data_IF_583636869826
#
_entry.id   IF_583636869826
#
_cell.length_a   1.000
_cell.length_b   1.000
_cell.length_c   1.000
_cell.angle_alpha   90.00
_cell.angle_beta   90.00
_cell.angle_gamma   90.00
#
_symmetry.space_group_name_H-M   'P 1'
#
loop_
_entity.id
_entity.type
_entity.pdbx_description
1 polymer ?
#
# COMPACT_ATOMS: atom_id res chain seq x y z
N UNK A 1 -19.82 3.50 14.61
CA UNK A 1 -19.62 2.71 12.75
C UNK A 1 -18.46 1.96 12.76
N UNK A 2 -18.72 0.99 11.97
CA UNK A 2 -17.13 0.10 11.54
C UNK A 2 -16.24 0.86 10.49
N UNK A 3 -15.01 1.44 10.87
CA UNK A 3 -14.13 1.83 9.89
C UNK A 3 -12.98 1.20 9.03
N UNK A 4 -12.83 1.21 8.20
CA UNK A 4 -11.55 0.58 7.32
C UNK A 4 -11.14 1.42 6.38
N UNK A 5 -10.03 2.24 6.48
CA UNK A 5 -9.70 3.22 4.97
C UNK A 5 -8.71 2.71 4.63
N UNK A 6 -7.89 1.56 5.37
CA UNK A 6 -6.89 0.57 3.97
C UNK A 6 -7.06 -1.23 4.12
N UNK A 7 -7.12 -1.53 2.40
CA UNK A 7 -7.75 -2.56 2.02
C UNK A 7 -7.51 -2.59 0.73
N UNK A 8 -6.55 -3.54 0.37
CA UNK A 8 -6.51 -3.88 -1.12
C UNK A 8 -7.16 -4.76 -1.88
N UNK A 9 -7.74 -5.06 -3.01
CA UNK A 9 -8.07 -5.36 -3.97
C UNK A 9 -7.07 -5.95 -5.14
N UNK A 10 -7.39 -6.74 -6.16
CA UNK A 10 -7.31 -7.23 -6.90
C UNK A 10 -6.36 -6.00 -8.35
N UNK A 11 -6.90 -4.77 -8.57
CA UNK A 11 -6.58 -4.01 -8.71
C UNK A 11 -4.40 -3.76 -8.44
N UNK A 12 -4.33 -4.46 -7.13
CA UNK A 12 -2.74 -4.05 -7.06
C UNK A 12 -2.70 -5.74 -6.61
N UNK A 13 -2.21 -6.26 -5.11
CA UNK A 13 -1.83 -6.87 -4.73
C UNK A 13 -2.73 -8.19 -4.07
N UNK A 14 -4.25 -7.55 -3.56
CA UNK A 14 -5.01 -7.95 -2.63
C UNK A 14 -5.67 -9.67 -3.42
N UNK A 15 -6.21 -10.45 -2.63
CA UNK A 15 -6.89 -11.51 -3.63
C UNK A 15 -8.12 -11.49 -4.08
N UNK A 16 -8.99 -10.61 -3.54
CA UNK A 16 -10.54 -10.29 -4.13
C UNK A 16 -10.57 -9.30 -4.39
N UNK A 17 -11.86 -9.44 -5.35
CA UNK A 17 -12.22 -8.50 -6.70
C UNK A 17 -13.41 -7.54 -5.68
N UNK A 18 -13.29 -6.36 -6.06
CA UNK A 18 -14.09 -4.69 -5.70
C UNK A 18 -15.56 -5.54 -5.35
N UNK A 19 -16.15 -6.40 -5.96
CA UNK A 19 -17.55 -6.85 -5.64
C UNK A 19 -17.44 -7.53 -4.05
N UNK A 20 -16.53 -8.67 -3.84
CA UNK A 20 -16.23 -9.09 -3.04
C UNK A 20 -15.67 -8.43 -1.75
N UNK A 21 -14.88 -7.65 -1.49
CA UNK A 21 -14.62 -6.40 -0.54
C UNK A 21 -15.97 -5.36 -0.30
N UNK A 22 -16.45 -5.47 -0.94
CA UNK A 22 -18.07 -4.61 -0.75
C UNK A 22 -19.27 -5.30 0.01
N UNK A 23 -18.98 -6.79 -0.62
CA UNK A 23 -19.92 -7.62 -0.40
C UNK A 23 -19.20 -8.15 1.38
N UNK A 24 -18.14 -8.65 1.31
CA UNK A 24 -17.21 -8.47 2.97
C UNK A 24 -18.15 -7.34 3.60
N UNK A 25 -17.25 -5.70 3.33
CA UNK A 25 -17.44 -4.69 3.93
C UNK A 25 -19.10 -4.81 4.27
N UNK A 26 -20.31 -4.92 3.84
CA UNK A 26 -21.44 -5.36 4.47
C UNK A 26 -22.04 -6.52 5.20
N UNK A 27 -20.97 -7.37 4.96
CA UNK A 27 -21.05 -8.48 6.02
C UNK A 27 -20.43 -8.35 7.62
N UNK A 28 -19.71 -7.39 7.54
CA UNK A 28 -18.97 -6.99 8.27
C UNK A 28 -19.56 -5.43 9.40
N UNK A 29 -20.66 -5.15 8.67
CA UNK A 29 -21.09 -3.96 8.84
C UNK A 29 -19.93 -2.60 9.11
N UNK A 30 -19.41 -2.68 7.86
CA UNK A 30 -17.95 -1.31 7.81
C UNK A 30 -19.09 -0.75 6.99
N UNK A 31 -19.01 0.67 7.94
CA UNK A 31 -19.77 1.78 7.41
C UNK A 31 -18.95 2.67 6.55
N UNK A 32 -17.75 3.14 7.05
CA UNK A 32 -16.90 3.39 6.01
C UNK A 32 -15.49 2.96 5.39
N UNK A 33 -15.43 3.14 4.35
CA UNK A 33 -14.63 1.86 3.74
C UNK A 33 -13.48 2.86 2.69
N UNK A 34 -12.21 2.89 2.46
CA UNK A 34 -11.70 3.09 1.28
C UNK A 34 -10.58 1.38 0.94
N UNK A 35 -10.81 1.57 -0.90
CA UNK A 35 -9.85 0.73 -0.81
C UNK A 35 -8.61 1.52 -1.30
N UNK A 36 -7.34 0.95 -1.36
CA UNK A 36 -6.32 1.68 -1.45
C UNK A 36 -4.50 1.25 -2.14
N UNK A 37 -5.39 0.48 -3.16
CA UNK A 37 -4.48 -0.09 -4.29
C UNK A 37 -3.40 0.24 -4.37
N UNK A 38 -2.41 -0.34 -4.50
CA UNK A 38 -0.84 0.03 -4.64
C UNK A 38 -0.83 0.61 -6.08
N UNK A 39 -0.35 2.03 -6.12
CA UNK A 39 0.19 2.60 -7.20
C UNK A 39 -1.23 2.76 -8.41
N UNK A 40 -2.42 2.33 -7.78
CA UNK A 40 -3.69 2.09 -8.95
C UNK A 40 -5.06 2.87 -8.44
N UNK A 41 -5.74 3.37 -9.49
CA UNK A 41 -6.73 4.03 -8.73
C UNK A 41 -7.88 3.57 -10.24
N UNK A 42 -7.84 2.55 -10.63
CA UNK A 42 -9.02 1.82 -11.80
C UNK A 42 -9.75 1.62 -11.05
N UNK A 43 -9.96 0.91 -9.66
CA UNK A 43 -11.14 -0.12 -9.27
C UNK A 43 -11.65 1.32 -8.26
N UNK A 44 -11.35 2.89 -8.20
CA UNK A 44 -12.30 3.49 -7.78
C UNK A 44 -13.64 4.23 -7.66
N UNK A 45 -13.86 4.21 -9.20
CA UNK A 45 -15.73 4.90 -9.32
C UNK A 45 -16.32 3.50 -9.21
N UNK A 46 -15.94 1.78 -10.10
CA UNK A 46 -16.80 0.71 -9.55
C UNK A 46 -16.65 0.86 -7.43
N UNK A 47 -16.08 0.92 -6.91
CA UNK A 47 -16.01 0.83 -5.58
C UNK A 47 -16.94 1.72 -5.01
N UNK A 48 -16.68 2.88 -5.36
CA UNK A 48 -17.81 4.05 -4.84
C UNK A 48 -19.39 3.54 -5.19
N UNK A 49 -19.52 3.28 -6.51
CA UNK A 49 -21.25 2.89 -6.89
C UNK A 49 -21.54 1.78 -6.03
N UNK A 50 -20.37 0.44 -5.97
CA UNK A 50 -21.16 -0.42 -5.09
C UNK A 50 -21.34 0.19 -3.36
N UNK A 51 -20.03 0.46 -2.89
CA UNK A 51 -19.94 1.00 -1.41
C UNK A 51 -21.63 1.56 -1.46
N UNK A 52 -21.80 2.59 -2.87
CA UNK A 52 -23.29 3.36 -2.14
C UNK A 52 -24.49 2.89 -2.54
N UNK A 53 -24.35 1.73 -3.62
CA UNK A 53 -25.66 0.99 -3.58
C UNK A 53 -25.64 0.11 -2.37
N UNK A 54 -24.65 -0.44 -1.99
CA UNK A 54 -24.87 -1.03 -0.07
C UNK A 54 -24.79 -0.12 1.10
N UNK A 55 -25.52 0.99 0.80
CA UNK A 55 -25.16 1.76 1.95
C UNK A 55 -23.75 2.61 3.22
N UNK A 56 -23.01 2.34 2.22
CA UNK A 56 -21.50 2.10 2.57
C UNK A 56 -21.14 3.72 2.35
N UNK A 57 -20.47 3.95 3.36
CA UNK A 57 -19.98 5.80 3.10
C UNK A 57 -18.45 4.88 2.29
N UNK A 58 -18.20 5.61 0.99
CA UNK A 58 -17.05 5.43 0.66
C UNK A 58 -15.81 6.37 0.37
N UNK A 59 -14.50 7.00 0.96
CA UNK A 59 -13.29 7.78 0.39
C UNK A 59 -12.67 6.95 -0.80
N UNK A 60 -12.28 7.89 -1.83
CA UNK A 60 -11.48 7.18 -2.56
C UNK A 60 -9.75 7.13 -2.27
N UNK A 61 -9.16 6.06 -2.35
CA UNK A 61 -8.06 5.75 -1.84
C UNK A 61 -6.75 5.47 -2.59
N UNK A 62 -5.53 5.39 -2.89
CA UNK A 62 -4.52 4.77 -2.98
C UNK A 62 -3.72 4.74 -2.22
N UNK A 63 -2.94 3.59 -2.27
CA UNK A 63 -1.38 3.85 -1.77
C UNK A 63 -0.22 3.98 -2.53
N UNK A 64 0.38 5.15 -2.63
CA UNK A 64 1.93 4.97 -3.23
C UNK A 64 3.28 4.54 -2.34
N UNK A 65 3.71 4.30 -3.10
CA UNK A 65 4.89 4.19 -2.88
C UNK A 65 6.27 4.99 -3.15
N UNK A 66 6.71 5.43 -2.13
CA UNK A 66 7.31 6.51 -1.97
C UNK A 66 9.06 6.28 -1.63
N UNK A 67 9.99 7.04 -2.77
CA UNK A 67 11.34 6.67 -2.51
C UNK A 67 11.55 8.11 -1.53
N UNK A 68 12.38 7.41 -0.59
CA UNK A 68 12.73 7.93 0.90
C UNK A 68 13.41 8.17 1.25
N UNK A 69 14.73 9.05 1.64
CA UNK A 69 16.42 9.35 2.37
C UNK A 69 16.12 10.05 3.21
N UNK A 70 16.87 9.94 4.36
CA UNK A 70 17.26 10.74 5.40
C UNK A 70 18.89 10.57 5.56
N UNK A 71 19.79 11.60 5.81
CA UNK A 71 20.40 11.87 5.84
C UNK A 71 21.65 11.32 7.44
N UNK A 72 21.06 10.73 8.53
CA UNK A 72 21.08 10.66 9.68
C UNK A 72 21.01 8.63 9.49
N UNK A 73 20.10 8.43 8.50
CA UNK A 73 20.07 6.83 9.05
C UNK A 73 20.75 6.50 7.25
N UNK A 74 21.54 5.01 7.58
CA UNK A 74 21.72 3.96 6.23
C UNK A 74 22.42 4.99 5.68
N UNK A 75 23.49 6.08 6.05
CA UNK A 75 24.06 6.92 5.70
C UNK A 75 23.47 7.14 4.19
N UNK A 76 22.56 7.78 4.29
CA UNK A 76 21.40 8.46 3.07
C UNK A 76 21.02 7.39 2.26
N UNK A 77 21.02 6.24 2.27
CA UNK A 77 20.37 5.06 1.38
C UNK A 77 19.09 5.41 1.37
N UNK A 78 18.46 5.39 0.34
CA UNK A 78 17.15 5.38 -0.27
C UNK A 78 16.52 4.12 0.46
N UNK A 79 15.27 4.73 1.00
CA UNK A 79 14.25 3.41 1.19
C UNK A 79 13.21 3.70 0.58
N UNK A 80 12.01 2.80 0.54
CA UNK A 80 10.64 2.88 0.03
C UNK A 80 9.92 2.97 1.37
N UNK A 81 8.60 4.12 1.36
CA UNK A 81 7.77 3.94 2.40
C UNK A 81 6.55 4.19 1.89
N UNK A 82 5.54 4.07 2.50
CA UNK A 82 3.88 3.99 1.96
C UNK A 82 3.11 5.12 2.14
N UNK A 83 2.87 5.62 1.43
CA UNK A 83 1.89 6.84 1.55
C UNK A 83 0.18 6.61 1.07
N UNK A 84 -0.55 6.85 1.68
CA UNK A 84 -2.05 6.87 1.63
C UNK A 84 -2.58 8.06 1.03
N UNK A 85 -3.12 7.87 0.07
CA UNK A 85 -3.87 9.14 -0.71
C UNK A 85 -5.16 9.12 -0.63
N UNK A 86 -6.20 10.22 -0.24
CA UNK A 86 -7.69 10.20 0.53
C UNK A 86 -8.39 11.24 -0.08
N UNK A 87 -9.67 11.12 -0.32
CA UNK A 87 -10.72 12.10 -1.25
C UNK A 87 -10.26 13.04 -2.16
N UNK A 88 -9.09 12.23 -3.10
CA UNK A 88 -8.88 12.69 -4.55
C UNK A 88 -10.17 12.63 -5.86
N UNK A 89 -10.13 13.84 -6.52
CA UNK A 89 -10.84 13.57 -7.52
C UNK A 89 -9.77 12.42 -9.04
N UNK A 90 -10.63 10.88 -8.80
CA UNK A 90 -9.69 9.58 -9.68
C UNK A 90 -10.01 10.22 -11.29
N UNK A 91 -10.76 10.85 -11.65
CA UNK A 91 -10.08 11.50 -12.94
C UNK A 91 -9.26 12.75 -12.92
N UNK A 92 -8.62 12.82 -12.10
CA UNK A 92 -7.31 13.81 -12.06
C UNK A 92 -6.62 13.47 -13.32
N UNK A 93 -6.31 14.06 -14.73
CA UNK A 93 -5.48 13.78 -15.73
C UNK A 93 -3.99 13.56 -15.28
N UNK A 94 -3.54 14.13 -14.25
CA UNK A 94 -2.04 14.31 -13.82
C UNK A 94 -1.71 13.26 -12.78
N UNK A 95 -2.95 12.82 -11.99
CA UNK A 95 -2.52 11.57 -10.94
C UNK A 95 -2.71 10.46 -11.59
N UNK A 96 -3.57 10.44 -12.82
CA UNK A 96 -4.09 9.06 -14.04
C UNK A 96 -2.62 8.84 -14.44
N UNK A 97 -1.98 9.93 -15.27
CA UNK A 97 -0.67 9.75 -15.77
C UNK A 97 0.20 9.57 -15.35
N UNK A 98 0.89 10.37 -14.39
CA UNK A 98 2.39 9.74 -13.16
C UNK A 98 1.59 7.67 -12.88
N UNK A 99 0.07 7.74 -12.25
CA UNK A 99 -0.03 6.00 -11.85
C UNK A 99 0.29 5.28 -13.27
N UNK A 100 0.13 5.48 -14.28
CA UNK A 100 0.10 5.04 -15.64
C UNK A 100 1.62 4.47 -15.37
N UNK A 101 2.62 5.75 -15.61
CA UNK A 101 3.99 5.53 -16.23
C UNK A 101 4.82 4.79 -15.02
N UNK A 102 4.34 4.66 -13.68
CA UNK A 102 4.61 3.72 -12.52
C UNK A 102 4.09 2.38 -12.82
N UNK A 103 2.88 1.88 -14.04
CA UNK A 103 2.38 0.74 -14.00
C UNK A 103 3.49 0.40 -15.15
N UNK A 104 3.39 1.14 -15.75
CA UNK A 104 4.41 0.36 -17.05
C UNK A 104 5.78 0.41 -16.48
N UNK A 105 6.12 0.90 -15.51
CA UNK A 105 7.69 0.57 -15.36
C UNK A 105 7.55 -0.43 -14.34
N UNK A 106 6.67 -0.78 -13.67
CA UNK A 106 6.39 -2.07 -12.88
C UNK A 106 6.62 -3.59 -13.74
N UNK A 107 6.01 -2.98 -14.67
CA UNK A 107 5.88 -4.29 -16.15
C UNK A 107 7.38 -4.59 -16.36
N UNK A 108 8.01 -3.63 -16.56
CA UNK A 108 9.28 -4.13 -17.24
C UNK A 108 10.29 -4.25 -16.04
N UNK A 109 10.27 -3.74 -14.95
CA UNK A 109 10.36 -4.23 -13.57
C UNK A 109 10.65 -5.63 -13.44
N UNK A 110 9.32 -6.27 -13.37
CA UNK A 110 9.03 -7.46 -13.19
C UNK A 110 9.74 -8.42 -13.86
N UNK A 111 9.67 -8.15 -15.62
CA UNK A 111 10.52 -8.76 -16.30
C UNK A 111 12.07 -8.73 -15.88
N UNK A 112 12.65 -7.53 -15.50
CA UNK A 112 14.04 -7.70 -14.87
C UNK A 112 14.45 -8.69 -13.58
N UNK A 113 13.11 -9.11 -12.38
CA UNK A 113 13.00 -9.92 -11.70
C UNK A 113 13.41 -11.28 -12.03
N UNK A 114 12.42 -11.23 -13.37
CA UNK A 114 12.26 -12.89 -13.81
C UNK A 114 13.44 -13.31 -14.37
N UNK A 115 14.39 -12.54 -15.03
CA UNK A 115 15.73 -12.58 -15.58
C UNK A 115 16.38 -13.10 -14.55
N UNK A 116 16.60 -12.01 -13.39
CA UNK A 116 17.43 -12.21 -11.88
C UNK A 116 17.09 -13.65 -11.51
N UNK A 117 15.67 -13.79 -10.61
CA UNK A 117 15.98 -15.09 -10.59
C UNK A 117 15.89 -16.68 -11.41
N UNK A 118 16.08 -16.35 -12.89
CA UNK A 118 16.27 -17.35 -13.81
C UNK A 118 17.96 -17.69 -13.68
N UNK A 119 18.53 -16.36 -13.25
CA UNK A 119 20.04 -16.44 -13.23
C UNK A 119 20.28 -17.36 -11.71
N UNK A 120 19.76 -17.20 -10.45
CA UNK A 120 19.84 -18.13 -9.41
C UNK A 120 19.02 -19.44 -9.76
N UNK A 121 18.36 -19.86 -10.54
CA UNK A 121 17.33 -21.26 -10.85
C UNK A 121 18.24 -22.22 -11.03
N UNK A 122 19.25 -21.00 -12.33
CA UNK A 122 20.49 -22.23 -13.18
C UNK A 122 21.55 -22.90 -11.86
N UNK A 123 21.49 -21.79 -10.97
CA UNK A 123 22.61 -22.37 -9.97
C UNK A 123 22.28 -23.27 -8.94
N UNK A 124 20.76 -23.17 -8.86
CA UNK A 124 20.30 -24.53 -7.74
C UNK A 124 19.76 -25.40 -8.86
N UNK A 125 20.11 -25.92 -10.07
CA UNK A 125 19.25 -26.80 -10.96
C UNK A 125 18.01 -26.46 -11.27
N UNK A 126 17.24 -25.39 -11.07
CA UNK A 126 15.55 -25.32 -11.13
C UNK A 126 15.20 -25.02 -12.70
N UNK A 127 14.16 -25.35 -13.14
CA UNK A 127 13.45 -24.74 -14.45
C UNK A 127 13.51 -23.48 -14.57
N UNK A 128 14.28 -22.91 -15.80
CA UNK A 128 14.31 -21.40 -15.86
C UNK A 128 12.53 -21.00 -16.24
N UNK A 129 12.00 -20.16 -16.06
CA UNK A 129 10.68 -19.41 -16.65
C UNK A 129 10.74 -18.71 -17.67
N UNK A 130 9.74 -18.88 -18.58
CA UNK A 130 9.63 -18.98 -20.03
C UNK A 130 8.84 -17.67 -20.08
N UNK A 131 8.79 -16.90 -21.23
CA UNK A 131 7.85 -15.95 -21.40
C UNK A 131 6.66 -16.32 -21.51
N UNK A 132 5.92 -17.38 -21.19
CA UNK A 132 4.91 -18.00 -21.42
C UNK A 132 4.33 -18.11 -19.89
N UNK A 133 5.30 -17.80 -18.87
CA UNK A 133 5.27 -17.90 -17.22
C UNK A 133 5.34 -16.40 -17.02
N UNK A 134 5.98 -15.34 -17.48
CA UNK A 134 5.41 -14.41 -17.34
C UNK A 134 4.16 -13.77 -17.71
N UNK A 135 3.61 -13.65 -19.00
CA UNK A 135 2.54 -13.91 -19.11
C UNK A 135 0.99 -14.49 -18.45
N UNK A 136 1.64 -15.44 -17.98
CA UNK A 136 0.27 -16.22 -16.54
C UNK A 136 0.81 -15.15 -15.39
N UNK A 137 1.89 -14.64 -15.39
CA UNK A 137 1.74 -13.76 -14.04
C UNK A 137 1.13 -12.22 -14.49
N UNK A 138 1.28 -11.84 -15.34
CA UNK A 138 0.81 -10.71 -15.89
C UNK A 138 -1.11 -11.13 -16.12
N UNK A 139 -1.61 -11.71 -16.48
CA UNK A 139 -2.65 -12.31 -16.56
C UNK A 139 -3.44 -12.24 -15.09
N UNK A 140 -3.08 -12.87 -14.20
CA UNK A 140 -3.35 -13.31 -12.82
C UNK A 140 -3.65 -11.87 -12.27
N UNK A 141 -3.37 -10.99 -12.83
CA UNK A 141 -3.89 -9.27 -12.12
C UNK A 141 -4.56 -8.39 -12.82
N UNK A 142 -5.02 -8.23 -11.94
CA UNK A 142 -6.11 -7.16 -12.35
C UNK A 142 -5.63 -5.29 -13.18
N UNK A 143 -4.60 -5.22 -12.24
CA UNK A 143 -3.75 -3.89 -12.44
C UNK A 143 -2.64 -3.62 -12.51
N UNK A 144 -1.94 -3.56 -10.92
CA UNK A 144 -0.53 -3.28 -11.01
C UNK A 144 0.35 -4.38 -10.41
N UNK A 145 1.16 -5.10 -11.30
CA UNK A 145 1.97 -5.93 -11.30
C UNK A 145 3.01 -5.94 -10.11
N UNK A 146 3.55 -6.59 -9.05
CA UNK A 146 4.07 -6.62 -7.64
C UNK A 146 4.84 -7.87 -8.06
N UNK A 147 5.84 -7.46 -7.33
CA UNK A 147 6.49 -8.91 -6.36
C UNK A 147 5.72 -10.47 -5.56
N UNK A 148 4.74 -9.97 -5.16
CA UNK A 148 3.80 -11.01 -4.35
C UNK A 148 3.27 -11.50 -5.56
N UNK A 149 2.72 -11.10 -6.46
CA UNK A 149 2.52 -11.74 -7.51
C UNK A 149 3.31 -12.99 -8.26
N UNK A 150 4.61 -12.55 -8.21
CA UNK A 150 5.79 -13.57 -8.47
C UNK A 150 6.04 -14.46 -7.67
N UNK A 151 6.18 -14.10 -6.30
CA UNK A 151 5.71 -14.97 -4.93
C UNK A 151 4.51 -15.42 -5.29
N UNK A 152 3.31 -15.92 -5.44
CA UNK A 152 2.55 -16.88 -6.00
C UNK A 152 2.38 -17.65 -7.14
N UNK A 153 3.06 -17.13 -7.90
CA UNK A 153 3.48 -18.16 -9.16
C UNK A 153 4.59 -19.17 -8.75
N UNK A 154 5.72 -18.67 -7.89
CA UNK A 154 6.45 -19.52 -7.74
C UNK A 154 5.64 -20.59 -6.25
N UNK A 155 4.82 -20.54 -5.54
CA UNK A 155 4.09 -20.79 -5.13
C UNK A 155 3.37 -22.18 -5.65
N UNK A 156 2.84 -21.48 -7.19
CA UNK A 156 1.74 -22.52 -7.94
C UNK A 156 2.74 -23.69 -8.83
N UNK A 157 3.54 -22.81 -8.93
CA UNK A 157 4.88 -24.24 -9.24
C UNK A 157 5.65 -24.77 -8.36
N UNK A 158 5.32 -25.07 -7.27
CA UNK A 158 6.16 -25.62 -6.34
C UNK A 158 7.68 -25.37 -5.88
N UNK A 159 8.09 -24.21 -6.26
CA UNK A 159 9.27 -23.71 -6.62
C UNK A 159 9.65 -23.37 -4.98
N UNK A 160 8.59 -22.66 -4.40
CA UNK A 160 8.82 -22.36 -3.01
C UNK A 160 7.13 -22.99 -2.16
N UNK A 161 6.66 -23.05 -0.80
CA UNK A 161 6.18 -23.43 -0.38
C UNK A 161 4.90 -22.39 0.12
N UNK A 162 5.87 -21.28 0.43
CA UNK A 162 4.41 -20.04 0.49
C UNK A 162 5.57 -18.48 -0.02
N UNK A 163 4.41 -17.68 0.41
CA UNK A 163 5.00 -16.17 -0.50
C UNK A 163 6.64 -15.47 0.57
N UNK A 164 6.83 -16.42 1.81
CA UNK A 164 7.67 -15.41 2.81
C UNK A 164 9.15 -16.33 2.08
N UNK A 165 9.00 -17.66 2.42
CA UNK A 165 10.15 -18.30 1.61
C UNK A 165 10.43 -17.72 0.09
N UNK A 166 9.10 -17.37 -0.84
CA UNK A 166 9.34 -17.22 -2.14
C UNK A 166 10.62 -15.65 -1.66
N UNK A 167 10.19 -14.82 -0.73
CA UNK A 167 10.94 -13.41 -0.64
C UNK A 167 11.86 -13.75 0.06
N UNK A 168 12.22 -14.64 0.74
CA UNK A 168 13.46 -14.89 1.90
C UNK A 168 15.00 -15.52 0.70
N UNK A 169 14.13 -16.65 -0.30
CA UNK A 169 15.07 -17.12 -0.86
C UNK A 169 15.73 -16.18 -2.37
N UNK A 170 14.81 -15.87 -2.76
CA UNK A 170 14.68 -15.09 -4.07
C UNK A 170 14.32 -13.33 -4.21
N UNK A 171 12.95 -13.23 -3.65
CA UNK A 171 12.39 -11.82 -4.54
C UNK A 171 13.28 -10.70 -3.93
N UNK A 172 14.08 -10.89 -2.18
CA UNK A 172 14.60 -10.23 -2.12
C UNK A 172 16.05 -9.62 -2.80
N UNK A 173 16.80 -10.28 -2.45
CA UNK A 173 18.16 -10.93 -3.83
C UNK A 173 17.60 -10.25 -5.12
N UNK A 174 17.00 -11.05 -5.79
CA UNK A 174 16.77 -10.38 -7.17
C UNK A 174 15.87 -9.22 -7.72
N UNK A 175 15.64 -8.29 -6.69
CA UNK A 175 14.97 -7.22 -6.99
C UNK A 175 15.16 -6.45 -7.92
N UNK A 176 14.76 -5.18 -8.50
CA UNK A 176 15.19 -3.88 -9.65
C UNK A 176 14.83 -3.05 -8.53
N UNK A 177 15.26 -1.62 -8.71
CA UNK A 177 14.80 -0.34 -8.09
C UNK A 177 13.63 -0.10 -8.55
N UNK A 178 12.40 0.38 -7.53
CA UNK A 178 11.29 0.44 -7.64
C UNK A 178 11.35 2.11 -9.01
N UNK A 179 10.08 2.39 -9.35
CA UNK A 179 9.99 3.90 -9.93
C UNK A 179 10.47 4.90 -9.17
N UNK A 180 11.36 5.94 -8.72
CA UNK A 180 11.49 6.86 -8.30
C UNK A 180 10.30 7.69 -8.03
N UNK A 181 9.50 8.11 -6.97
CA UNK A 181 8.46 8.81 -6.65
C UNK A 181 8.84 9.41 -5.12
N UNK A 182 9.02 10.41 -5.48
CA UNK A 182 9.94 11.22 -4.13
C UNK A 182 8.59 12.44 -3.29
N UNK A 183 8.31 12.34 -2.39
CA UNK A 183 7.36 12.58 -1.39
C UNK A 183 6.64 13.93 -1.62
N UNK A 184 7.18 14.70 -2.15
CA UNK A 184 7.20 16.41 -2.58
C UNK A 184 5.91 16.33 -3.72
N UNK A 185 6.77 15.15 -4.68
CA UNK A 185 5.80 14.96 -5.98
C UNK A 185 4.99 14.23 -5.80
N UNK A 186 4.82 13.53 -4.85
CA UNK A 186 3.41 12.47 -4.71
C UNK A 186 2.63 13.13 -4.09
N UNK A 187 3.24 14.22 -2.75
CA UNK A 187 2.51 15.26 -2.43
C UNK A 187 1.71 16.10 -3.00
N UNK A 188 1.67 16.52 -4.01
CA UNK A 188 1.48 17.97 -5.34
C UNK A 188 0.65 16.73 -5.63
N UNK A 189 0.73 15.48 -6.39
CA UNK A 189 -0.25 14.90 -7.23
C UNK A 189 -1.40 14.86 -6.63
N UNK A 190 -1.34 14.07 -5.12
CA UNK A 190 -2.40 14.02 -4.01
C UNK A 190 -3.40 15.04 -4.56
N UNK A 191 -2.68 15.82 -3.86
CA UNK A 191 -3.35 17.96 -3.13
C UNK A 191 -3.56 18.07 -4.39
N UNK A 192 -3.23 18.11 -5.82
CA UNK A 192 -3.77 18.96 -6.85
C UNK A 192 -5.27 18.27 -7.25
N UNK A 193 -4.59 16.57 -6.95
CA UNK A 193 -6.24 15.93 -7.05
C UNK A 193 -7.37 16.59 -6.56
N UNK A 194 -7.24 17.30 -5.18
CA UNK A 194 -8.20 18.01 -4.35
C UNK A 194 -8.04 16.72 -2.94
N UNK A 195 -7.20 15.97 -2.91
CA UNK A 195 -6.98 14.96 -1.80
C UNK A 195 -5.84 15.33 -0.68
N UNK A 196 -5.88 14.15 0.31
CA UNK A 196 -5.20 14.19 1.20
C UNK A 196 -3.90 13.66 1.60
N UNK A 197 -2.96 13.74 1.95
CA UNK A 197 -1.48 12.36 1.97
C UNK A 197 -0.93 12.45 2.89
N UNK A 198 -1.17 10.82 3.89
CA UNK A 198 -1.33 9.93 4.61
C UNK A 198 0.19 9.03 5.08
N UNK A 199 0.95 9.23 5.75
CA UNK A 199 1.87 8.28 6.28
C UNK A 199 1.37 6.89 6.68
N UNK A 200 1.43 6.09 5.94
CA UNK A 200 0.91 4.62 5.76
C UNK A 200 1.57 4.18 7.17
N UNK A 201 1.20 2.85 8.24
CA UNK A 201 1.32 2.38 8.60
C UNK A 201 3.42 2.37 9.32
N UNK A 202 3.67 3.46 9.56
CA UNK A 202 5.27 4.42 10.03
C UNK A 202 5.60 3.02 10.44
N UNK A 203 4.92 2.43 11.66
CA UNK A 203 5.80 1.13 12.55
C UNK A 203 5.83 -0.26 12.21
N UNK A 204 5.17 -0.38 10.78
CA UNK A 204 5.11 -1.76 10.59
C UNK A 204 6.59 -2.23 10.17
N UNK A 205 6.55 -3.68 10.87
CA UNK A 205 7.67 -4.03 10.78
C UNK A 205 7.77 -5.12 9.55
N UNK A 206 6.92 -5.44 8.92
CA UNK A 206 6.97 -6.21 7.80
C UNK A 206 6.86 -5.28 6.43
N UNK A 207 6.05 -4.10 6.78
CA UNK A 207 6.03 -3.38 5.53
C UNK A 207 6.96 -2.15 4.73
N UNK A 208 6.90 -1.25 4.11
CA UNK A 208 7.65 -0.30 3.79
C UNK A 208 7.65 0.75 5.05
N UNK A 209 8.01 0.63 5.73
CA UNK A 209 8.02 1.93 7.51
C UNK A 209 9.30 2.55 7.80
N UNK A 210 8.83 3.05 8.40
CA UNK A 210 9.89 3.88 8.96
C UNK A 210 11.21 3.00 10.26
N UNK A 211 10.59 1.55 10.72
CA UNK A 211 11.18 0.96 11.02
C UNK A 211 12.75 0.43 10.50
N UNK A 212 12.38 0.40 9.50
CA UNK A 212 13.49 0.01 8.01
C UNK A 212 14.67 1.50 8.87
N UNK A 213 14.56 2.41 9.03
CA UNK A 213 15.40 2.87 9.28
C UNK A 213 15.84 3.04 11.01
N UNK A 214 14.69 3.10 11.64
CA UNK A 214 14.46 2.97 13.26
C UNK A 214 13.20 2.12 14.30
N UNK A 215 13.78 1.59 15.33
CA UNK A 215 12.80 0.76 15.69
C UNK A 215 11.95 2.20 16.75
N UNK A 216 12.84 3.23 17.14
CA UNK A 216 12.75 3.86 18.14
C UNK A 216 11.34 4.69 17.50
N UNK A 217 10.34 4.59 18.48
CA UNK A 217 9.10 5.52 17.75
C UNK A 217 9.16 7.32 17.97
N UNK A 218 9.90 7.44 19.01
CA UNK A 218 11.01 8.99 19.21
C UNK A 218 11.38 9.30 17.81
N UNK A 219 12.51 8.94 17.55
CA UNK A 219 12.67 8.97 16.14
C UNK A 219 12.49 8.65 14.98
N UNK A 220 11.26 8.23 15.01
CA UNK A 220 10.49 8.06 13.90
C UNK A 220 9.71 8.98 13.70
N UNK A 221 9.10 9.61 14.44
CA UNK A 221 8.59 11.34 14.67
C UNK A 221 9.63 12.52 14.59
N UNK A 222 10.60 12.10 15.13
CA UNK A 222 11.94 13.10 14.48
C UNK A 222 11.97 13.43 13.01
N UNK A 223 12.07 12.06 12.80
CA UNK A 223 11.72 11.78 11.07
C UNK A 223 10.82 12.25 10.61
N UNK A 224 9.60 12.08 10.74
CA UNK A 224 8.39 12.77 10.05
C UNK A 224 8.54 14.62 10.92
N UNK A 225 8.86 14.91 11.68
CA UNK A 225 8.98 16.41 11.97
C UNK A 225 10.15 16.77 11.11
N UNK A 226 11.46 16.37 10.81
CA UNK A 226 12.09 17.05 10.09
C UNK A 226 11.76 16.89 8.53
N UNK A 227 10.97 16.02 8.21
CA UNK A 227 11.32 15.80 6.50
C UNK A 227 10.36 15.59 5.81
N UNK A 228 9.22 15.20 6.68
CA UNK A 228 7.63 15.20 5.88
C UNK A 228 6.31 15.84 6.28
N UNK A 229 6.56 16.67 7.67
CA UNK A 229 5.28 17.42 7.77
C UNK A 229 4.77 18.67 6.57
N UNK A 230 5.96 18.97 6.04
CA UNK A 230 5.28 20.09 4.71
C UNK A 230 4.44 19.58 3.73
N UNK A 231 4.64 18.07 3.80
CA UNK A 231 4.30 17.89 2.77
C UNK A 231 3.12 16.31 2.62
N UNK A 232 2.51 16.15 4.17
CA UNK A 232 1.74 15.02 4.79
C UNK A 232 0.25 15.67 5.30
N UNK A 233 -0.63 15.22 5.30
CA UNK A 233 -1.40 16.06 5.89
C UNK A 233 -2.17 15.31 7.14
N UNK A 234 -1.67 13.63 7.29
CA UNK A 234 -1.68 13.19 8.29
C UNK A 234 -1.00 11.81 8.41
N UNK A 235 -1.26 10.95 9.41
CA UNK A 235 -0.48 9.41 10.32
C UNK A 235 -1.40 8.44 10.22
N UNK A 236 -1.10 7.59 9.45
CA UNK A 236 -2.18 6.25 10.01
C UNK A 236 -1.71 6.01 11.28
N UNK A 237 -3.10 6.14 12.01
CA UNK A 237 -2.53 5.74 13.77
C UNK A 237 -3.24 4.53 14.46
N UNK A 238 -3.64 4.19 13.55
CA UNK A 238 -4.92 2.47 13.79
C UNK A 238 -4.00 1.42 12.28
N UNK A 239 -3.75 0.68 13.05
CA UNK A 239 -3.56 -0.47 11.97
C UNK A 239 -3.15 -2.13 12.46
N UNK A 240 -3.34 -3.00 12.14
CA UNK A 240 -3.86 -4.00 12.03
C UNK A 240 -2.17 -4.91 12.92
N UNK A 241 -1.17 -4.67 12.45
CA UNK A 241 0.26 -4.72 13.43
C UNK A 241 0.39 -3.58 14.31
N UNK A 242 -0.29 -2.65 14.37
CA UNK A 242 -0.07 -1.78 16.02
C UNK A 242 -0.57 -2.61 17.03
N UNK A 243 0.52 -2.16 18.04
CA UNK A 243 0.42 -1.93 19.55
C UNK A 243 -0.20 -1.17 20.21
N UNK A 244 -0.81 -1.14 21.24
CA UNK A 244 -1.55 -0.10 22.31
C UNK A 244 -0.81 0.75 21.96
N UNK A 245 0.80 0.72 22.41
CA UNK A 245 1.73 1.76 22.42
C UNK A 245 1.98 2.67 21.57
N UNK A 246 2.40 1.73 20.25
CA UNK A 246 2.06 2.26 18.92
C UNK A 246 1.35 3.19 18.51
N UNK A 247 0.15 2.94 18.33
CA UNK A 247 -0.89 3.90 18.29
C UNK A 247 -0.92 4.71 19.19
N UNK A 248 -1.28 4.99 20.35
CA UNK A 248 -1.13 6.02 21.39
C UNK A 248 -0.11 7.10 20.90
N UNK A 249 1.35 6.46 20.82
CA UNK A 249 2.29 7.35 19.98
C UNK A 249 1.89 8.52 19.01
N UNK A 250 1.33 7.40 17.91
CA UNK A 250 1.01 8.44 16.65
C UNK A 250 -0.28 9.19 16.78
N UNK A 251 -1.41 8.67 17.95
CA UNK A 251 -2.08 9.37 17.97
C UNK A 251 -1.82 10.86 18.59
N UNK A 252 -1.03 11.00 19.64
CA UNK A 252 -0.99 11.94 20.53
C UNK A 252 -0.26 13.04 19.37
N UNK A 253 1.26 12.13 18.81
CA UNK A 253 2.26 12.76 17.48
C UNK A 253 1.11 13.70 16.69
N UNK A 254 -0.29 13.17 16.02
CA UNK A 254 -1.05 13.50 14.87
C UNK A 254 -1.57 14.82 15.79
N UNK A 255 -1.93 14.82 17.05
CA UNK A 255 -3.05 15.74 17.57
C UNK A 255 -1.60 16.50 17.84
N UNK A 256 -0.96 16.51 18.11
CA UNK A 256 0.33 18.06 18.48
C UNK A 256 0.56 18.41 17.50
N UNK A 257 0.34 17.91 15.99
CA UNK A 257 1.08 18.57 14.71
C UNK A 257 -0.38 19.39 14.00
N UNK A 258 -1.41 18.94 14.00
CA UNK A 258 -2.72 19.37 13.60
C UNK A 258 -2.96 18.23 12.42
N UNK A 259 -2.78 16.94 12.72
CA UNK A 259 -2.56 16.05 11.50
C UNK A 259 -4.10 15.46 11.65
N UNK A 260 -4.35 14.84 10.20
CA UNK A 260 -5.24 14.13 10.27
C UNK A 260 -4.92 12.61 10.89
N UNK A 261 -6.18 11.60 11.32
CA UNK A 261 -5.79 10.19 11.87
C UNK A 261 -6.46 9.40 11.00
N UNK A 262 -5.99 8.58 10.36
CA UNK A 262 -6.50 7.53 9.72
C UNK A 262 -6.09 6.31 10.49
N UNK A 263 -6.94 4.99 10.20
CA UNK A 263 -6.65 3.86 10.35
C UNK A 263 -7.44 2.57 9.31
N UNK A 264 -6.72 1.15 9.43
CA UNK A 264 -7.25 0.58 8.55
C UNK A 264 -6.51 -1.15 8.92
N UNK A 265 -7.07 -2.46 7.84
CA UNK A 265 -6.69 -3.45 8.04
C UNK A 265 -5.46 -3.67 7.48
N UNK A 266 -5.33 -3.04 6.60
CA UNK A 266 -4.63 -3.23 5.36
C UNK A 266 -4.52 -5.10 4.89
N UNK A 267 -5.70 -4.70 4.66
CA UNK A 267 -6.21 -6.43 4.25
C UNK A 267 -5.55 -6.42 2.70
N UNK A 268 -5.07 -8.11 2.45
CA UNK A 268 -4.72 -8.21 1.59
C UNK A 268 -5.52 -9.72 0.65
N UNK A 269 -5.57 -10.62 1.81
CA UNK A 269 -6.01 -11.90 1.83
C UNK A 269 -6.12 -12.61 2.83
N UNK A 270 -6.83 -13.95 2.73
CA UNK A 270 -7.48 -14.42 3.98
C UNK A 270 -6.13 -15.14 4.87
N UNK A 271 -6.33 -14.69 6.33
CA UNK A 271 -7.84 -14.39 7.02
C UNK A 271 -8.02 -13.00 6.83
N UNK A 272 -9.08 -12.51 6.54
CA UNK A 272 -9.79 -11.28 6.31
C UNK A 272 -9.95 -10.85 7.37
N UNK A 273 -9.02 -9.70 7.53
CA UNK A 273 -8.97 -8.66 8.75
C UNK A 273 -9.95 -7.35 8.73
N UNK A 274 -10.79 -7.02 7.33
CA UNK A 274 -11.16 -5.64 7.14
C UNK A 274 -12.20 -5.63 8.37
N UNK A 275 -12.38 -4.91 8.98
CA UNK A 275 -12.92 -3.81 9.98
C UNK A 275 -12.71 -4.29 11.38
N UNK A 276 -11.61 -5.44 11.47
CA UNK A 276 -11.11 -5.58 13.04
C UNK A 276 -10.20 -4.77 13.79
N UNK A 277 -10.19 -3.24 12.83
CA UNK A 277 -8.86 -2.36 13.71
C UNK A 277 -10.39 -1.69 14.42
N UNK A 278 -9.89 -1.46 15.67
CA UNK A 278 -10.73 -0.64 16.06
C UNK A 278 -10.37 1.20 16.05
N UNK A 279 -11.27 1.87 14.83
CA UNK A 279 -10.97 3.11 14.32
C UNK A 279 -12.01 3.23 15.09
N UNK A 280 -11.96 4.70 15.72
CA UNK A 280 -13.04 5.74 16.35
C UNK A 280 -13.27 6.23 15.40
N UNK A 281 -14.68 6.39 15.94
CA UNK A 281 -16.14 6.90 15.11
C UNK A 281 -15.44 8.77 14.42
N UNK A 282 -15.22 9.27 15.34
CA UNK A 282 -14.31 10.87 14.88
C UNK A 282 -14.03 11.04 13.57
N UNK A 283 -12.72 9.82 13.64
CA UNK A 283 -12.09 9.79 11.88
C UNK A 283 -12.85 9.65 10.66
N UNK A 284 -14.09 9.20 10.69
CA UNK A 284 -14.85 9.71 9.83
C UNK A 284 -15.08 11.30 9.68
N UNK A 285 -15.60 11.64 11.03
CA UNK A 285 -15.59 13.52 10.63
C UNK A 285 -14.32 14.28 9.63
N UNK A 286 -12.96 13.61 9.99
CA UNK A 286 -12.30 14.62 9.34
C UNK A 286 -12.74 14.17 7.21
N UNK A 287 -13.39 13.37 7.20
CA UNK A 287 -13.53 13.20 5.79
C UNK A 287 -15.16 13.86 5.36
N UNK A 288 -15.42 14.94 4.57
CA UNK A 288 -16.47 15.29 4.21
C UNK A 288 -17.31 14.49 3.24
N UNK A 289 -17.92 13.37 4.63
CA UNK A 289 -18.40 12.44 3.67
C UNK A 289 -20.03 13.03 3.30
N UNK A 290 -20.60 13.46 2.11
CA UNK A 290 -21.96 14.38 1.31
C UNK A 290 -22.31 12.88 0.68
#
# INVERSE_FOLDING_TARGET
MIIDLHIHSKSSDGNLTVEELVNEAKLRNIGLMSITDHDSISCQEKARDLARKNGICYVSGVELNVTFSHPKYREGKSISLDFLGYQFDAKNTALKEKLRQMAEYRKGRAAKILGNLNAEFEKEGIGKLTKNDFEEIQASVDGVLGRPHIADYLVKKGIVRNRQEAFDRYLVKCDVPKYPLYLEEASRLVRNAGGKIVLAHPNDPHGTSLVTLTKSLSEQTEIIEESMLGFIDGVECWHSRNDATTTNHYVKFAKEHGLIMTGGSDCHQKPILMGTVEVPEYVAEQFNLK
#
